data_IF_965907165609
#
_entry.id   IF_965907165609
#
_cell.length_a   1.000
_cell.length_b   1.000
_cell.length_c   1.000
_cell.angle_alpha   90.00
_cell.angle_beta   90.00
_cell.angle_gamma   90.00
#
_symmetry.space_group_name_H-M   'P 1'
#
loop_
_entity.id
_entity.type
_entity.pdbx_description
1 polymer ?
#
# COMPACT_ATOMS: atom_id res chain seq x y z
N UNK A 1 12.82 7.55 4.46
CA UNK A 1 12.25 6.66 5.63
C UNK A 1 12.29 5.04 5.27
N UNK A 2 11.18 4.89 4.17
CA UNK A 2 11.10 3.51 3.64
C UNK A 2 11.99 2.99 2.83
N UNK A 3 12.60 1.59 2.68
CA UNK A 3 13.76 1.14 1.86
C UNK A 3 13.62 1.70 0.49
N UNK A 4 11.88 1.92 -0.19
CA UNK A 4 12.05 1.82 -2.05
C UNK A 4 12.28 3.55 -2.22
N UNK A 5 11.94 3.82 -3.12
CA UNK A 5 12.00 5.04 -4.19
C UNK A 5 11.35 6.27 -3.49
N UNK A 6 12.12 7.47 -3.91
CA UNK A 6 11.02 8.70 -3.55
C UNK A 6 10.16 8.65 -4.84
N UNK A 7 8.87 8.75 -4.07
CA UNK A 7 7.68 9.28 -4.73
C UNK A 7 7.46 10.42 -5.56
N UNK A 8 7.32 10.76 -6.50
CA UNK A 8 6.46 11.78 -6.76
C UNK A 8 4.97 11.89 -6.95
N UNK A 9 4.14 13.05 -6.65
CA UNK A 9 2.92 13.46 -6.27
C UNK A 9 1.85 12.73 -7.62
N UNK A 10 1.01 11.51 -6.61
CA UNK A 10 0.38 10.69 -7.92
C UNK A 10 0.58 9.35 -8.29
N UNK A 11 2.43 9.09 -7.05
CA UNK A 11 2.61 7.73 -8.08
C UNK A 11 2.64 7.41 -5.79
N UNK A 12 2.43 5.14 -6.62
CA UNK A 12 2.43 4.45 -5.21
C UNK A 12 3.10 3.73 -5.67
N UNK A 13 4.12 3.00 -4.62
CA UNK A 13 4.75 1.57 -5.24
C UNK A 13 4.42 0.85 -3.47
N UNK A 14 4.60 -0.49 -3.43
CA UNK A 14 4.72 -1.01 -2.16
C UNK A 14 6.36 -1.36 -1.77
N UNK A 15 6.44 -0.66 -0.18
CA UNK A 15 7.48 -0.50 -0.24
C UNK A 15 7.98 -1.35 1.20
N UNK A 16 9.81 -1.21 1.61
CA UNK A 16 9.70 -2.10 3.13
C UNK A 16 9.87 -0.87 3.77
N UNK A 17 9.19 -1.48 5.26
CA UNK A 17 9.73 -0.67 6.70
C UNK A 17 10.49 -1.91 7.17
N UNK A 18 11.91 -1.17 7.66
CA UNK A 18 13.03 -2.17 7.98
C UNK A 18 13.07 -1.47 9.67
N UNK A 19 13.53 -2.26 10.55
CA UNK A 19 13.88 -2.13 11.85
C UNK A 19 15.50 -2.18 11.36
N UNK A 20 16.20 -1.65 12.65
CA UNK A 20 17.63 -1.47 12.50
C UNK A 20 18.36 -2.18 12.32
N UNK A 21 18.18 -3.60 12.87
CA UNK A 21 18.62 -5.04 12.41
C UNK A 21 18.68 -5.51 10.84
N UNK A 22 17.52 -4.75 10.29
CA UNK A 22 17.25 -5.15 8.78
C UNK A 22 15.95 -6.18 8.92
N UNK A 23 15.40 -6.71 9.89
CA UNK A 23 14.21 -7.21 9.25
C UNK A 23 12.95 -6.70 9.04
N UNK A 24 11.58 -6.96 8.77
CA UNK A 24 10.91 -6.25 7.88
C UNK A 24 9.99 -6.06 8.86
N UNK A 25 9.76 -5.11 9.20
CA UNK A 25 8.37 -4.28 10.18
C UNK A 25 7.18 -4.18 9.25
N UNK A 26 7.52 -3.96 8.23
CA UNK A 26 5.43 -4.05 7.42
C UNK A 26 6.29 -3.82 6.11
N UNK A 27 5.18 -4.22 5.38
CA UNK A 27 5.65 -3.85 3.47
C UNK A 27 4.46 -2.91 2.95
N UNK A 28 4.27 -1.55 3.58
CA UNK A 28 2.85 -0.87 2.87
C UNK A 28 2.85 -0.69 1.42
N UNK A 29 1.61 -0.78 1.10
CA UNK A 29 1.86 0.29 -0.52
C UNK A 29 1.83 1.42 0.17
N UNK A 30 2.75 2.15 -0.20
CA UNK A 30 2.93 3.91 -0.07
C UNK A 30 2.81 4.81 -1.30
N UNK A 31 1.55 5.36 -0.87
CA UNK A 31 1.22 6.57 -2.13
C UNK A 31 1.44 7.49 -1.51
N UNK A 32 1.85 8.80 -2.57
CA UNK A 32 2.13 10.03 -2.39
C UNK A 32 0.71 10.91 -2.95
N UNK A 33 -0.12 10.97 -2.62
CA UNK A 33 -1.72 11.71 -2.97
C UNK A 33 -1.62 13.71 -2.50
N UNK A 34 -0.27 14.20 -1.90
CA UNK A 34 0.05 15.28 -2.44
C UNK A 34 1.60 15.70 -2.03
N UNK A 35 1.90 17.14 -1.89
CA UNK A 35 3.23 18.13 -2.07
C UNK A 35 3.60 17.05 -0.47
N UNK A 36 2.98 17.22 0.57
CA UNK A 36 3.63 16.96 1.52
C UNK A 36 2.58 15.56 2.39
N UNK A 37 1.80 15.22 1.49
CA UNK A 37 0.98 14.45 2.21
C UNK A 37 0.60 12.59 1.52
N UNK A 38 1.04 11.93 2.36
CA UNK A 38 1.38 10.40 2.02
C UNK A 38 0.18 9.63 2.52
N UNK A 39 -0.33 8.29 2.14
CA UNK A 39 -1.14 7.21 2.61
C UNK A 39 0.25 6.24 2.49
N UNK A 40 -0.51 5.10 3.99
CA UNK A 40 0.75 4.41 4.18
C UNK A 40 -0.32 2.70 4.12
N UNK A 41 -0.69 1.60 3.13
CA UNK A 41 -1.41 1.04 3.80
C UNK A 41 -0.82 -0.04 3.74
N UNK A 42 -1.15 -1.14 5.15
CA UNK A 42 -0.34 -2.00 5.36
C UNK A 42 -1.45 -2.87 4.61
N UNK A 43 -1.04 -4.32 4.13
CA UNK A 43 -1.48 -5.54 3.46
C UNK A 43 -1.57 -6.65 4.34
N UNK A 44 -0.64 -6.64 4.96
CA UNK A 44 -0.21 -7.97 6.10
C UNK A 44 -1.09 -7.76 7.49
N UNK A 45 -2.58 -7.35 7.14
CA UNK A 45 -3.45 -7.12 8.20
C UNK A 45 -2.31 -6.78 10.03
N UNK A 46 -1.24 -6.31 9.36
CA UNK A 46 -0.66 -5.73 10.64
C UNK A 46 -0.48 -4.48 10.87
N UNK A 47 -1.21 -3.59 10.55
CA UNK A 47 -1.31 -1.98 10.45
C UNK A 47 -1.03 -1.46 11.98
N UNK A 48 -1.40 -1.85 12.69
CA UNK A 48 -0.24 -1.78 14.27
C UNK A 48 0.92 -1.73 14.00
N UNK A 49 1.79 -2.35 14.32
CA UNK A 49 2.44 -2.84 13.68
C UNK A 49 3.43 -1.62 12.80
N UNK A 50 3.16 -1.06 11.91
CA UNK A 50 3.43 -0.18 10.97
C UNK A 50 3.20 1.02 11.88
N UNK A 51 1.80 1.46 12.30
CA UNK A 51 1.30 2.69 13.17
C UNK A 51 2.42 3.12 14.02
N UNK A 52 2.85 1.26 14.75
CA UNK A 52 4.22 1.69 16.11
C UNK A 52 5.08 2.10 15.45
N UNK A 53 5.99 1.28 14.07
CA UNK A 53 6.86 1.87 13.71
C UNK A 53 7.34 3.21 13.37
N UNK A 54 6.15 3.56 12.63
CA UNK A 54 6.03 4.75 12.28
C UNK A 54 5.99 6.36 12.90
N UNK A 55 5.59 5.51 14.46
CA UNK A 55 5.84 6.69 15.77
C UNK A 55 7.13 6.01 16.64
N UNK A 56 7.71 5.21 16.28
CA UNK A 56 8.96 5.43 17.20
C UNK A 56 9.86 6.08 15.75
N UNK A 57 9.81 5.91 14.90
CA UNK A 57 11.01 6.82 13.47
C UNK A 57 10.43 8.09 13.97
N UNK A 58 9.49 8.35 14.10
CA UNK A 58 8.87 10.29 14.47
C UNK A 58 9.92 10.97 15.71
N UNK A 59 10.04 9.80 16.30
CA UNK A 59 10.76 10.26 17.75
C UNK A 59 12.54 10.02 17.40
N UNK A 60 12.88 9.55 16.44
CA UNK A 60 14.40 9.28 16.41
C UNK A 60 15.03 10.85 16.57
N UNK A 61 15.99 10.61 17.39
CA UNK A 61 17.06 11.64 17.37
C UNK A 61 18.16 11.51 17.83
N UNK A 62 19.15 11.66 17.14
CA UNK A 62 20.60 11.61 17.31
C UNK A 62 21.71 12.87 17.57
N UNK A 63 22.10 13.16 18.76
CA UNK A 63 23.33 14.23 18.31
C UNK A 63 22.59 15.82 18.38
N UNK A 64 20.97 15.55 18.94
CA UNK A 64 20.38 17.04 18.63
C UNK A 64 19.53 16.83 17.22
N UNK A 65 19.99 16.20 16.44
CA UNK A 65 19.23 16.44 14.98
C UNK A 65 18.39 14.74 14.77
N UNK A 66 17.01 15.40 14.57
CA UNK A 66 15.98 14.79 14.72
C UNK A 66 15.26 14.87 13.17
N UNK A 67 15.48 13.92 11.96
CA UNK A 67 15.25 14.24 10.69
C UNK A 67 13.86 13.87 10.78
N UNK A 68 12.88 13.21 11.41
CA UNK A 68 11.00 13.09 11.16
C UNK A 68 10.42 13.69 12.08
N UNK A 69 11.30 14.73 13.13
CA UNK A 69 10.31 15.53 14.16
C UNK A 69 9.29 15.96 13.45
N UNK A 70 9.08 16.41 12.47
CA UNK A 70 7.74 17.23 11.48
C UNK A 70 6.72 16.06 10.68
N UNK A 71 7.34 14.52 11.08
CA UNK A 71 6.03 13.85 10.79
C UNK A 71 5.43 13.45 11.22
N UNK A 72 4.06 14.09 11.12
CA UNK A 72 3.05 13.61 11.60
C UNK A 72 1.98 12.77 10.86
N UNK A 73 1.27 11.75 11.90
CA UNK A 73 1.13 10.81 11.47
C UNK A 73 -0.51 9.94 12.03
N UNK A 74 -1.66 10.09 11.06
CA UNK A 74 -3.03 10.22 11.55
C UNK A 74 -3.38 8.71 11.45
N UNK A 75 -4.07 7.88 12.18
CA UNK A 75 -4.53 6.59 11.87
C UNK A 75 -5.35 6.89 11.25
N UNK A 76 -5.98 6.29 10.10
CA UNK A 76 -7.41 6.88 9.08
C UNK A 76 -8.07 5.41 9.04
N UNK A 77 -7.34 4.45 9.45
CA UNK A 77 -8.42 2.84 9.25
C UNK A 77 -9.78 2.53 9.55
N UNK A 78 -10.46 3.32 10.47
CA UNK A 78 -11.78 4.20 10.45
C UNK A 78 -12.38 4.58 9.65
N UNK A 79 -11.56 5.19 8.71
CA UNK A 79 -12.31 6.33 7.91
C UNK A 79 -12.77 6.18 6.73
N UNK A 80 -11.55 4.54 6.18
CA UNK A 80 -11.90 4.14 4.84
C UNK A 80 -12.11 2.84 4.72
N UNK A 81 -12.27 2.59 3.91
CA UNK A 81 -12.68 0.70 3.71
C UNK A 81 -11.92 0.60 2.19
N UNK A 82 -10.92 -0.40 2.33
CA UNK A 82 -10.30 -0.71 1.22
C UNK A 82 -11.60 -2.09 0.75
N UNK A 83 -11.06 -1.84 -0.72
CA UNK A 83 -12.03 -2.74 -1.88
C UNK A 83 -11.21 -2.67 -3.30
N UNK A 84 -10.73 -4.14 -3.42
CA UNK A 84 -9.35 -4.18 -4.50
C UNK A 84 -10.74 -5.33 -5.71
N UNK A 85 -10.23 -4.29 -6.28
CA UNK A 85 -10.68 -4.91 -8.11
C UNK A 85 -9.45 -5.27 -8.72
N UNK A 86 -9.40 -6.84 -9.36
CA UNK A 86 -8.09 -7.66 -9.59
C UNK A 86 -8.64 -8.33 -10.93
N UNK A 87 -7.49 -8.27 -12.01
CA UNK A 87 -7.39 -8.88 -13.05
C UNK A 87 -7.80 -7.84 -14.38
N UNK A 88 -7.83 -8.88 -15.48
CA UNK A 88 -7.78 -7.97 -16.76
C UNK A 88 -8.34 -7.21 -16.91
N UNK A 89 -10.26 -7.55 -16.63
CA UNK A 89 -11.49 -6.55 -16.60
C UNK A 89 -11.18 -5.55 -15.73
N UNK A 90 -10.36 -5.62 -15.01
CA UNK A 90 -11.04 -4.54 -13.45
C UNK A 90 -10.75 -2.63 -14.38
N UNK A 91 -9.98 -2.61 -15.02
CA UNK A 91 -9.57 -1.24 -15.55
C UNK A 91 -11.08 -1.17 -16.09
N UNK A 92 -11.62 -2.06 -17.14
CA UNK A 92 -13.20 -1.84 -17.99
C UNK A 92 -14.53 -1.70 -17.06
N UNK A 93 -14.15 -2.20 -15.77
CA UNK A 93 -14.90 -2.27 -14.78
C UNK A 93 -15.19 -0.74 -14.23
N UNK A 94 -14.64 -0.56 -13.56
CA UNK A 94 -13.99 0.88 -12.76
C UNK A 94 -13.93 2.45 -13.41
N UNK A 95 -13.86 1.94 -15.27
CA UNK A 95 -14.28 2.90 -16.16
C UNK A 95 -15.70 3.40 -16.35
N UNK A 96 -16.34 2.74 -15.80
CA UNK A 96 -17.89 3.11 -16.10
C UNK A 96 -18.26 3.70 -15.46
N UNK A 97 -17.46 3.57 -13.83
CA UNK A 97 -17.35 4.57 -12.43
C UNK A 97 -16.51 6.17 -12.53
N UNK A 98 -15.89 5.96 -13.53
CA UNK A 98 -14.74 7.46 -13.52
C UNK A 98 -14.67 8.10 -15.05
N UNK A 99 -14.54 9.21 -14.91
CA UNK A 99 -14.49 10.05 -16.03
C UNK A 99 -13.19 9.55 -16.96
N UNK A 100 -13.18 9.58 -18.17
CA UNK A 100 -11.98 9.42 -19.00
C UNK A 100 -10.59 10.40 -18.31
N UNK A 101 -9.55 9.39 -17.90
CA UNK A 101 -8.59 9.43 -17.82
C UNK A 101 -8.46 10.30 -16.45
N UNK A 102 -9.15 9.93 -15.41
CA UNK A 102 -9.25 9.66 -13.96
C UNK A 102 -8.49 8.74 -13.35
N UNK A 103 -8.30 7.16 -14.01
CA UNK A 103 -7.91 6.53 -12.99
C UNK A 103 -6.70 6.55 -13.17
N UNK A 104 -5.87 5.94 -12.22
CA UNK A 104 -4.36 5.56 -12.36
C UNK A 104 -3.62 5.03 -13.00
N UNK A 105 -3.15 5.12 -13.85
CA UNK A 105 -1.63 3.79 -14.34
C UNK A 105 -1.09 3.06 -12.96
N UNK A 106 -0.46 2.29 -13.90
CA UNK A 106 0.78 1.53 -13.07
C UNK A 106 1.36 2.11 -12.56
N UNK A 107 1.47 1.67 -11.16
CA UNK A 107 2.68 2.70 -10.08
C UNK A 107 2.08 3.91 -9.93
N UNK A 108 0.38 4.31 -10.24
CA UNK A 108 -0.05 5.45 -9.72
C UNK A 108 -1.05 5.53 -8.77
N UNK A 109 -1.80 6.68 -8.42
CA UNK A 109 -2.44 7.14 -7.14
C UNK A 109 -2.89 8.11 -7.60
N UNK A 110 -5.03 8.14 -7.62
CA UNK A 110 -5.36 9.38 -8.09
C UNK A 110 -6.00 9.53 -7.14
N UNK A 111 -7.17 10.59 -7.61
CA UNK A 111 -8.48 11.08 -5.99
C UNK A 111 -9.62 11.03 -6.64
N UNK A 112 -10.08 10.38 -7.80
CA UNK A 112 -11.16 10.38 -8.50
C UNK A 112 -12.72 10.43 -7.55
N UNK A 113 -13.82 11.25 -8.17
CA UNK A 113 -15.15 10.78 -7.22
C UNK A 113 -16.21 9.93 -8.30
N UNK A 114 -15.49 8.73 -8.14
CA UNK A 114 -16.47 7.58 -8.82
C UNK A 114 -17.78 8.11 -8.66
N UNK A 115 -18.76 7.73 -9.87
CA UNK A 115 -20.07 7.65 -10.31
C UNK A 115 -20.37 9.29 -9.65
N UNK A 116 -19.15 10.40 -9.84
CA UNK A 116 -19.70 11.70 -9.52
C UNK A 116 -19.97 11.96 -8.39
N UNK A 117 -19.59 11.22 -7.40
CA UNK A 117 -19.81 11.31 -5.81
C UNK A 117 -19.87 10.89 -4.86
N UNK A 118 -18.60 9.84 -5.70
CA UNK A 118 -18.22 8.89 -4.45
C UNK A 118 -16.79 9.01 -4.18
N UNK A 119 -16.01 9.71 -3.42
CA UNK A 119 -14.65 10.41 -3.41
C UNK A 119 -13.73 9.31 -2.85
N UNK A 120 -12.86 8.47 -3.79
CA UNK A 120 -12.11 7.76 -3.55
C UNK A 120 -10.96 7.56 -3.63
N UNK A 121 -9.54 7.50 -3.14
CA UNK A 121 -8.22 7.00 -3.41
C UNK A 121 -8.56 5.64 -4.15
N UNK A 122 -7.47 6.02 -5.16
CA UNK A 122 -7.63 4.96 -6.51
C UNK A 122 -5.94 4.63 -6.43
N UNK A 123 -5.61 3.40 -6.09
CA UNK A 123 -4.31 3.11 -6.67
C UNK A 123 -4.60 2.31 -7.39
N UNK A 124 -3.55 1.70 -8.45
CA UNK A 124 -3.16 1.07 -9.75
C UNK A 124 -1.73 0.09 -9.06
N UNK A 125 -1.79 -1.21 -8.95
CA UNK A 125 -0.83 -1.69 -9.32
C UNK A 125 -0.34 -3.29 -9.88
N UNK A 126 0.72 -3.86 -9.98
CA UNK A 126 0.51 -5.22 -10.99
C UNK A 126 0.60 -5.87 -9.66
N UNK A 127 -0.12 -7.27 -9.48
CA UNK A 127 0.28 -8.02 -8.51
C UNK A 127 -0.60 -9.61 -9.39
N UNK A 128 0.34 -10.75 -9.04
CA UNK A 128 0.27 -11.64 -9.94
C UNK A 128 0.28 -11.55 -11.64
N UNK A 129 0.72 -10.54 -12.28
CA UNK A 129 0.85 -10.21 -13.19
C UNK A 129 -0.23 -9.82 -14.10
N UNK A 130 -0.93 -9.45 -13.41
CA UNK A 130 -2.36 -8.84 -13.42
C UNK A 130 -2.48 -7.56 -12.93
N UNK A 131 -3.41 -6.40 -13.51
CA UNK A 131 -3.75 -4.95 -12.76
C UNK A 131 -4.47 -5.57 -11.59
N UNK A 132 -4.57 -4.91 -10.44
CA UNK A 132 -5.40 -4.46 -9.27
C UNK A 132 -5.41 -3.22 -8.72
N UNK A 133 -6.60 -2.40 -8.75
CA UNK A 133 -6.73 -1.03 -8.29
C UNK A 133 -7.70 -1.51 -6.88
N UNK A 134 -6.84 -1.01 -5.70
CA UNK A 134 -7.02 -0.62 -4.70
C UNK A 134 -8.14 0.16 -4.47
N UNK A 135 -9.26 0.92 -4.44
CA UNK A 135 -10.09 1.99 -3.88
C UNK A 135 -10.19 1.83 -1.91
N UNK A 136 -9.67 2.92 -1.89
CA UNK A 136 -10.07 3.31 -0.61
C UNK A 136 -11.47 4.43 -0.26
N UNK A 137 -12.54 3.53 0.13
CA UNK A 137 -13.83 4.37 -0.03
C UNK A 137 -14.04 5.30 1.21
N UNK A 138 -14.91 5.64 1.65
CA UNK A 138 -15.68 6.35 2.61
C UNK A 138 -16.53 5.13 3.20
N UNK A 139 -16.62 4.55 4.44
CA UNK A 139 -17.42 3.72 5.04
C UNK A 139 -18.93 3.80 4.68
N UNK A 140 -19.62 4.80 4.63
CA UNK A 140 -21.09 5.62 4.21
C UNK A 140 -21.29 4.56 2.65
N UNK A 141 -20.47 5.07 1.90
CA UNK A 141 -20.29 4.44 0.34
C UNK A 141 -19.73 3.36 -0.04
N UNK A 142 -19.12 2.60 1.29
CA UNK A 142 -18.27 0.78 0.41
C UNK A 142 -19.48 0.23 0.36
N UNK A 143 -20.75 -0.01 0.84
CA UNK A 143 -21.61 -0.96 0.55
C UNK A 143 -22.33 -0.44 -0.80
N UNK A 144 -22.36 0.20 -1.26
CA UNK A 144 -23.04 0.82 -2.64
C UNK A 144 -21.66 0.55 -3.54
N UNK A 145 -20.60 0.87 -3.68
CA UNK A 145 -19.85 0.78 -3.87
C UNK A 145 -19.41 -0.80 -4.34
N UNK A 146 -19.44 -1.56 -3.37
CA UNK A 146 -19.19 -2.82 -3.52
C UNK A 146 -20.56 -3.56 -4.51
N UNK A 147 -21.75 -3.58 -4.23
CA UNK A 147 -22.60 -3.75 -5.04
C UNK A 147 -22.67 -3.26 -5.89
N UNK A 148 -22.39 -2.11 -6.68
CA UNK A 148 -22.06 -1.79 -7.71
C UNK A 148 -20.98 -2.71 -8.73
N UNK A 149 -19.98 -2.93 -8.30
CA UNK A 149 -18.82 -3.60 -8.80
C UNK A 149 -19.25 -4.60 -8.73
N UNK A 150 -20.27 -5.74 -8.12
CA UNK A 150 -20.88 -7.11 -8.08
C UNK A 150 -22.10 -6.65 -9.27
N UNK A 151 -22.35 -5.85 -9.71
CA UNK A 151 -23.51 -5.73 -10.78
C UNK A 151 -23.11 -6.01 -12.32
N UNK A 152 -21.51 -6.55 -12.57
CA UNK A 152 -21.15 -6.89 -13.67
C UNK A 152 -20.93 -8.24 -13.50
N UNK A 153 -21.54 -8.81 -15.07
CA UNK A 153 -21.30 -10.30 -14.90
C UNK A 153 -19.78 -10.70 -15.13
N UNK A 154 -18.64 -10.18 -15.38
CA UNK A 154 -16.99 -10.22 -15.28
C UNK A 154 -16.95 -10.00 -13.52
N UNK A 155 -17.11 -9.98 -13.17
CA UNK A 155 -17.05 -9.29 -11.14
C UNK A 155 -17.52 -10.60 -10.77
N UNK A 156 -16.40 -11.61 -9.70
CA UNK A 156 -16.88 -12.67 -9.27
C UNK A 156 -16.14 -12.09 -7.83
N UNK A 157 -17.23 -12.06 -6.47
CA UNK A 157 -16.79 -11.61 -5.42
C UNK A 157 -15.70 -12.80 -4.80
N UNK A 158 -14.52 -11.79 -4.57
CA UNK A 158 -13.59 -13.01 -3.39
C UNK A 158 -14.07 -12.74 -2.06
N UNK A 159 -13.76 -13.58 -1.01
CA UNK A 159 -13.93 -14.02 0.04
C UNK A 159 -12.40 -13.04 0.69
N UNK A 160 -12.36 -13.16 2.31
CA UNK A 160 -11.30 -12.43 2.66
C UNK A 160 -10.56 -14.16 3.13
N UNK A 161 -11.24 -15.21 2.96
CA UNK A 161 -9.86 -16.50 3.01
C UNK A 161 -8.93 -16.52 1.42
N UNK A 162 -10.08 -15.97 0.43
CA UNK A 162 -9.35 -16.19 -1.32
C UNK A 162 -8.94 -14.66 -1.40
N UNK A 163 -9.09 -13.80 -0.31
CA UNK A 163 -8.20 -12.41 -0.46
C UNK A 163 -6.95 -12.91 0.01
N UNK A 164 -6.72 -13.49 1.62
CA UNK A 164 -5.46 -14.10 1.75
C UNK A 164 -4.56 -14.39 1.07
N UNK A 165 -5.49 -15.91 0.21
CA UNK A 165 -4.99 -16.63 -0.23
C UNK A 165 -3.83 -16.10 -1.76
N UNK A 166 -4.71 -14.79 -1.87
CA UNK A 166 -4.10 -14.61 -3.26
C UNK A 166 -2.92 -13.54 -2.47
N UNK A 167 -2.93 -12.97 -1.45
CA UNK A 167 -2.13 -12.17 -1.05
C UNK A 167 -0.74 -13.09 -0.70
N UNK A 168 -1.06 -13.89 -0.17
CA UNK A 168 0.29 -15.03 0.39
C UNK A 168 0.96 -15.41 -1.54
N UNK A 169 0.45 -15.33 -2.38
CA UNK A 169 0.92 -15.77 -3.12
C UNK A 169 1.86 -14.64 -3.88
N UNK A 170 1.06 -13.95 -4.10
CA UNK A 170 1.34 -11.64 -4.36
C UNK A 170 2.66 -11.63 -3.81
N UNK A 171 2.49 -11.73 -2.16
CA UNK A 171 3.62 -11.01 -1.48
C UNK A 171 3.44 -11.97 -0.55
N UNK A 172 4.71 -12.94 -0.56
CA UNK A 172 4.88 -13.59 0.43
C UNK A 172 5.47 -13.18 1.68
N UNK A 173 6.04 -12.59 1.83
CA UNK A 173 6.57 -12.07 3.34
C UNK A 173 5.21 -11.43 4.14
N UNK A 174 3.95 -11.13 3.72
CA UNK A 174 2.64 -10.64 3.95
C UNK A 174 2.20 -11.48 4.99
N UNK A 175 1.89 -12.93 4.41
CA UNK A 175 1.32 -13.77 5.09
C UNK A 175 2.18 -14.37 6.18
N UNK A 176 3.75 -14.35 6.51
CA UNK A 176 4.44 -14.53 7.34
C UNK A 176 4.61 -13.15 8.51
N UNK A 177 4.50 -11.50 7.84
CA UNK A 177 4.21 -11.14 8.96
C UNK A 177 2.89 -11.04 9.42
N UNK A 178 1.92 -11.51 8.65
CA UNK A 178 0.54 -11.62 9.49
C UNK A 178 0.34 -12.68 10.52
N UNK A 179 0.97 -13.70 10.31
CA UNK A 179 1.57 -14.81 11.35
C UNK A 179 2.34 -14.09 12.47
N UNK A 180 2.89 -13.16 12.78
CA UNK A 180 3.70 -12.55 13.97
C UNK A 180 4.86 -12.86 13.50
N UNK A 181 5.42 -13.54 12.61
CA UNK A 181 6.99 -14.49 12.12
C UNK A 181 7.63 -12.84 12.04
N UNK A 182 9.08 -12.79 12.37
CA UNK A 182 10.53 -12.53 12.11
C UNK A 182 10.64 -12.64 10.49
N UNK A 183 10.64 -11.33 10.04
CA UNK A 183 10.92 -11.85 8.98
C UNK A 183 11.84 -10.73 8.56
N UNK A 184 13.03 -11.68 7.58
CA UNK A 184 14.33 -11.17 7.55
C UNK A 184 14.60 -11.97 5.90
N UNK A 185 14.53 -10.69 5.11
CA UNK A 185 15.16 -10.55 3.33
C UNK A 185 16.12 -10.34 3.38
N UNK A 186 17.37 -10.70 2.24
CA UNK A 186 18.39 -10.42 1.54
C UNK A 186 18.42 -8.77 1.16
N UNK A 187 19.17 -7.81 1.19
CA UNK A 187 19.22 -7.60 -0.33
C UNK A 187 18.92 -7.49 -1.43
N UNK A 188 19.15 -8.69 -1.68
CA UNK A 188 18.81 -9.38 -3.49
C UNK A 188 17.27 -9.78 -3.11
N UNK A 189 16.84 -9.97 -2.16
CA UNK A 189 15.09 -10.51 -2.02
C UNK A 189 14.58 -9.37 -1.92
N UNK A 190 15.07 -8.13 -1.34
CA UNK A 190 14.09 -6.90 -1.16
C UNK A 190 14.22 -6.17 -2.61
N UNK A 191 15.79 -6.42 -3.33
CA UNK A 191 15.82 -5.48 -4.70
C UNK A 191 14.82 -6.53 -5.77
N UNK A 192 14.78 -7.38 -5.62
CA UNK A 192 14.00 -8.60 -6.66
C UNK A 192 12.81 -8.22 -6.81
N UNK A 193 12.35 -7.67 -5.25
CA UNK A 193 11.03 -8.04 -5.12
C UNK A 193 10.33 -6.22 -5.36
N UNK A 194 11.01 -5.35 -5.56
CA UNK A 194 10.74 -3.80 -6.35
C UNK A 194 10.81 -2.90 -4.42
N UNK A 195 10.91 -3.60 -3.45
CA UNK A 195 10.66 -3.44 -1.98
C UNK A 195 11.37 -2.26 -1.62
N UNK A 196 12.52 -2.20 -2.44
CA UNK A 196 14.00 -1.45 -2.19
C UNK A 196 15.02 -0.34 -3.17
N UNK A 197 15.23 0.72 -2.82
CA UNK A 197 15.88 1.09 -4.02
C UNK A 197 17.47 1.44 -3.71
N UNK A 198 18.15 1.66 -4.94
CA UNK A 198 19.48 0.71 -4.80
C UNK A 198 20.45 1.79 -4.30
N UNK A 199 19.77 3.04 -4.19
CA UNK A 199 20.43 4.15 -3.52
C UNK A 199 20.98 3.98 -2.15
N UNK A 200 20.68 2.94 -1.59
CA UNK A 200 20.58 3.36 -0.03
C UNK A 200 20.02 4.33 0.78
N UNK A 201 20.45 4.43 2.11
CA UNK A 201 20.00 5.97 2.79
C UNK A 201 18.87 5.63 3.39
N UNK A 202 18.34 4.31 4.22
CA UNK A 202 16.75 3.79 4.54
C UNK A 202 17.26 3.53 5.29
N UNK A 203 16.19 3.32 6.93
CA UNK A 203 16.54 2.49 7.65
C UNK A 203 16.14 1.38 7.96
N UNK A 204 17.49 0.80 8.79
CA UNK A 204 17.43 -0.72 8.69
C UNK A 204 18.83 -1.07 7.52
N UNK A 205 19.34 -0.48 6.98
CA UNK A 205 19.82 -0.77 5.81
C UNK A 205 21.19 -1.37 5.98
N UNK A 206 21.99 -0.89 7.04
CA UNK A 206 22.86 -1.44 7.97
C UNK A 206 22.70 -2.54 8.23
N UNK A 207 21.98 -3.35 8.96
CA UNK A 207 21.25 -4.64 9.12
C UNK A 207 20.77 -5.77 8.34
N UNK A 208 20.98 -5.06 6.92
CA UNK A 208 20.69 -6.00 6.03
C UNK A 208 21.62 -7.10 5.85
N UNK A 209 21.60 -8.14 5.57
CA UNK A 209 22.43 -8.75 5.08
C UNK A 209 22.82 -8.93 3.55
N UNK A 210 23.50 -9.31 3.19
CA UNK A 210 24.31 -9.57 1.71
C UNK A 210 23.69 -10.30 1.33
#
# INVERSE_FOLDING_TARGET
MFAGDALAVGECSIQAALVGDGSLAAAPLVARTGEHEYLAFDVSERGETLSAWLSFVSQIEQKGFAPYAGLDCDDVSGKLVPLALWGEGAKTVLSDYAQEGELPGLGQVANPALDGRIPTIVSCLELLDATCYLLLVPPAMARVMWRSLLSFESVTPVGVDGARELLREALPWASRLSAGERVELTRAELSGAGLMRDGGGFIGERGLAE
#
